data_IF_152170299079
#
_entry.id   IF_152170299079
#
_cell.length_a   1.000
_cell.length_b   1.000
_cell.length_c   1.000
_cell.angle_alpha   90.00
_cell.angle_beta   90.00
_cell.angle_gamma   90.00
#
_symmetry.space_group_name_H-M   'P 1'
#
loop_
_entity.id
_entity.type
_entity.pdbx_description
1 polymer ?
#
# COMPACT_ATOMS: atom_id res chain seq x y z
N UNK A 1 2.99 -1.45 1.99
CA UNK A 1 2.20 0.60 2.39
C UNK A 1 1.27 0.52 2.13
N UNK A 2 0.55 1.20 2.48
CA UNK A 2 -1.01 2.10 2.64
C UNK A 2 -0.64 3.37 3.27
N UNK A 3 -1.20 4.20 2.04
CA UNK A 3 -1.23 5.65 2.25
C UNK A 3 -2.00 6.27 1.87
N UNK A 4 -2.50 7.53 2.31
CA UNK A 4 -3.90 8.26 1.71
C UNK A 4 -2.85 9.35 0.79
N UNK A 5 -3.07 9.70 -0.52
CA UNK A 5 -2.98 10.69 -1.26
C UNK A 5 -3.97 11.73 -1.93
N UNK A 6 -3.47 12.82 -1.78
CA UNK A 6 -4.19 14.14 -1.98
C UNK A 6 -4.32 13.59 -3.48
N UNK A 7 -5.15 14.35 -4.46
CA UNK A 7 -5.11 14.11 -5.90
C UNK A 7 -6.05 15.34 -6.04
N UNK A 8 -5.38 16.27 -7.40
CA UNK A 8 -6.13 17.39 -7.85
C UNK A 8 -7.20 16.88 -9.03
N UNK A 9 -7.51 15.95 -9.42
CA UNK A 9 -7.81 15.26 -10.57
C UNK A 9 -9.17 14.77 -10.51
N UNK A 10 -9.25 14.55 -9.00
CA UNK A 10 -10.97 13.86 -8.85
C UNK A 10 -11.96 14.35 -7.52
N UNK A 11 -12.92 14.64 -7.96
CA UNK A 11 -13.97 15.60 -7.46
C UNK A 11 -14.17 14.83 -5.40
N UNK A 12 -13.14 13.84 -5.25
CA UNK A 12 -13.06 13.44 -3.74
C UNK A 12 -11.74 14.07 -3.21
N UNK A 13 -10.97 14.40 -4.29
CA UNK A 13 -9.39 14.80 -4.13
C UNK A 13 -8.78 14.06 -3.17
N UNK A 14 -9.17 12.91 -2.81
CA UNK A 14 -8.07 11.73 -2.07
C UNK A 14 -8.12 10.30 -2.54
N UNK A 15 -7.02 9.29 -2.75
CA UNK A 15 -7.11 8.22 -2.83
C UNK A 15 -6.29 7.58 -2.30
N UNK A 16 -6.53 6.20 -1.48
CA UNK A 16 -5.93 5.29 -0.95
C UNK A 16 -5.16 4.49 -2.19
N UNK A 17 -3.75 5.26 -1.20
CA UNK A 17 -2.43 4.06 -2.13
C UNK A 17 -2.03 2.73 -1.73
N UNK A 18 -2.20 1.53 -2.06
CA UNK A 18 -1.71 0.43 -1.71
C UNK A 18 -0.13 0.36 -2.41
N UNK A 19 0.69 -0.23 -1.72
CA UNK A 19 1.84 -0.68 -2.45
C UNK A 19 2.58 -1.57 -1.84
N UNK A 20 2.78 -2.38 -2.73
CA UNK A 20 4.29 -3.61 -2.59
C UNK A 20 5.32 -2.86 -3.46
N UNK A 21 6.63 -2.98 -2.12
CA UNK A 21 8.18 -2.21 -3.25
C UNK A 21 8.54 -3.51 -2.48
N UNK A 22 9.64 -3.43 -4.07
CA UNK A 22 10.81 -4.27 -4.15
C UNK A 22 12.06 -3.53 -3.98
N UNK A 23 13.32 -3.26 -3.61
CA UNK A 23 14.54 -2.55 -3.95
C UNK A 23 15.49 -3.66 -3.71
N UNK A 24 16.37 -2.92 -4.69
CA UNK A 24 17.72 -3.80 -5.02
C UNK A 24 18.71 -2.74 -5.41
N UNK A 25 19.71 -2.95 -5.09
CA UNK A 25 21.06 -1.94 -5.94
C UNK A 25 20.81 -2.24 -7.15
N UNK A 26 21.28 -1.02 -8.18
CA UNK A 26 20.64 -1.03 -9.67
C UNK A 26 21.84 -1.85 -10.23
N UNK A 27 22.78 -2.52 -9.56
CA UNK A 27 23.83 -3.29 -10.34
C UNK A 27 23.36 -4.86 -10.07
N UNK A 28 22.24 -4.85 -9.40
CA UNK A 28 21.80 -6.96 -9.29
C UNK A 28 20.36 -6.32 -9.31
N UNK A 29 19.68 -5.39 -10.40
CA UNK A 29 18.40 -5.18 -10.75
C UNK A 29 17.60 -6.21 -11.60
N UNK A 30 18.45 -7.05 -12.06
CA UNK A 30 18.28 -8.58 -12.60
C UNK A 30 17.01 -9.30 -12.50
N UNK A 31 17.36 -9.11 -10.53
CA UNK A 31 16.33 -10.18 -9.77
C UNK A 31 14.85 -9.83 -9.54
N UNK A 32 15.09 -8.13 -10.36
CA UNK A 32 13.45 -7.63 -9.77
C UNK A 32 12.66 -7.74 -11.09
N UNK A 33 13.48 -7.59 -12.00
CA UNK A 33 12.79 -8.07 -13.27
C UNK A 33 11.96 -9.55 -13.22
N UNK A 34 13.34 -10.64 -12.67
CA UNK A 34 12.23 -11.66 -12.17
C UNK A 34 11.01 -12.13 -11.53
N UNK A 35 11.08 -11.16 -10.97
CA UNK A 35 10.05 -10.98 -9.72
C UNK A 35 8.87 -10.51 -10.38
N UNK A 36 9.05 -9.07 -11.50
CA UNK A 36 8.38 -8.80 -12.21
C UNK A 36 7.35 -9.81 -13.09
N UNK A 37 7.77 -10.70 -13.65
CA UNK A 37 7.57 -12.00 -15.04
C UNK A 37 6.82 -12.40 -13.81
N UNK A 38 7.38 -13.28 -12.90
CA UNK A 38 7.03 -14.02 -12.28
C UNK A 38 5.16 -13.82 -11.61
N UNK A 39 5.39 -12.53 -11.33
CA UNK A 39 3.93 -11.46 -10.93
C UNK A 39 2.99 -11.07 -11.92
N UNK A 40 3.66 -10.74 -13.09
CA UNK A 40 3.18 -10.64 -14.08
C UNK A 40 2.58 -9.15 -14.69
N UNK A 41 3.24 -8.08 -12.99
CA UNK A 41 2.92 -6.68 -13.15
C UNK A 41 3.73 -6.46 -12.05
N UNK A 42 3.84 -4.73 -12.50
CA UNK A 42 4.26 -3.92 -11.79
C UNK A 42 5.19 -2.88 -12.48
N UNK A 43 6.63 -1.98 -12.31
CA UNK A 43 6.96 -1.53 -13.28
C UNK A 43 8.32 -1.43 -12.26
N UNK A 44 9.49 -0.99 -12.66
CA UNK A 44 10.40 -0.95 -12.52
C UNK A 44 10.95 0.98 -12.59
N UNK A 45 11.45 1.06 -11.81
CA UNK A 45 12.09 2.37 -11.61
C UNK A 45 13.69 3.19 -11.18
N UNK A 46 14.76 3.31 -11.75
CA UNK A 46 15.96 3.84 -11.28
C UNK A 46 15.71 4.88 -10.50
N UNK A 47 16.54 4.89 -9.00
CA UNK A 47 16.41 6.26 -8.53
C UNK A 47 17.63 6.63 -8.78
N UNK A 48 18.12 8.63 -8.13
CA UNK A 48 18.90 8.76 -8.24
C UNK A 48 19.95 8.37 -7.38
N UNK A 49 19.73 7.36 -6.43
CA UNK A 49 20.24 7.28 -5.35
C UNK A 49 21.56 5.52 -5.34
N UNK A 50 21.38 5.08 -6.63
CA UNK A 50 21.53 3.75 -7.44
C UNK A 50 20.72 2.52 -6.85
N UNK A 51 19.99 2.50 -6.07
CA UNK A 51 19.07 1.79 -6.06
C UNK A 51 17.76 1.07 -7.21
N UNK A 52 16.96 0.29 -7.26
CA UNK A 52 16.24 -0.05 -8.40
C UNK A 52 14.87 -0.53 -7.75
N UNK A 53 13.56 0.03 -7.70
CA UNK A 53 12.55 -0.39 -7.19
C UNK A 53 11.25 -1.11 -8.15
N UNK A 54 11.05 -2.29 -7.50
CA UNK A 54 9.73 -2.75 -8.22
C UNK A 54 8.50 -2.35 -7.38
N UNK A 55 7.94 -1.39 -8.35
CA UNK A 55 6.80 -1.20 -7.31
C UNK A 55 5.13 -1.69 -8.30
N UNK A 56 4.42 -2.48 -7.26
CA UNK A 56 3.08 -2.75 -7.71
C UNK A 56 2.01 -1.94 -6.88
N UNK A 57 0.99 -1.71 -7.77
CA UNK A 57 -0.08 -0.92 -7.20
C UNK A 57 -1.89 -1.25 -7.50
N UNK A 58 -2.61 -1.08 -7.09
CA UNK A 58 -3.56 -1.64 -7.27
C UNK A 58 -4.74 -2.26 -6.24
N UNK A 59 -5.99 -2.05 -6.20
CA UNK A 59 -6.24 -2.84 -4.67
C UNK A 59 -6.76 -4.36 -5.25
N UNK A 60 -7.21 -5.09 -6.46
CA UNK A 60 -7.52 -6.63 -7.06
C UNK A 60 -5.91 -7.39 -6.99
N UNK A 61 -4.84 -6.64 -7.65
CA UNK A 61 -3.66 -6.92 -8.18
C UNK A 61 -3.05 -7.20 -6.78
N UNK A 62 -3.10 -6.39 -5.71
CA UNK A 62 -1.99 -6.32 -5.20
C UNK A 62 -2.49 -7.62 -3.25
N UNK A 63 -4.43 -7.36 -3.20
CA UNK A 63 -4.93 -8.19 -2.36
C UNK A 63 -4.26 -9.98 -2.79
N UNK A 64 -4.46 -10.31 -4.36
CA UNK A 64 -4.33 -11.54 -5.07
C UNK A 64 -2.87 -12.24 -4.43
N UNK A 65 -2.01 -10.70 -4.85
CA UNK A 65 -0.69 -11.36 -4.68
C UNK A 65 -0.31 -11.77 -3.40
N UNK A 66 -0.89 -10.85 -2.32
CA UNK A 66 -0.93 -10.93 -0.87
C UNK A 66 -1.50 -12.40 -0.38
N UNK A 67 -2.38 -12.58 -0.81
CA UNK A 67 -3.25 -13.80 -0.43
C UNK A 67 -2.27 -15.16 -0.98
N UNK A 68 -1.68 -15.07 -2.05
CA UNK A 68 -0.71 -15.90 -2.41
C UNK A 68 0.67 -16.17 -1.89
N UNK A 69 1.15 -15.37 -1.00
CA UNK A 69 2.40 -14.59 -0.83
C UNK A 69 2.33 -14.93 1.38
N UNK A 70 0.88 -14.83 1.65
CA UNK A 70 1.00 -14.68 3.03
C UNK A 70 1.63 -16.32 3.60
N UNK A 71 1.86 -17.26 3.10
CA UNK A 71 1.66 -18.47 3.91
C UNK A 71 3.07 -18.76 4.12
N UNK A 72 4.14 -17.85 3.18
CA UNK A 72 5.31 -17.85 3.00
C UNK A 72 5.74 -16.13 4.16
N UNK A 73 5.31 -15.49 4.08
CA UNK A 73 5.75 -14.09 4.91
C UNK A 73 5.53 -14.16 6.20
N UNK A 74 7.09 -14.10 7.02
CA UNK A 74 7.46 -14.52 8.02
C UNK A 74 7.19 -12.90 8.87
N UNK A 75 8.74 -12.37 8.64
CA UNK A 75 8.77 -10.93 9.41
C UNK A 75 7.84 -9.77 8.88
N UNK A 76 7.23 -9.87 7.80
CA UNK A 76 6.27 -9.01 7.37
C UNK A 76 4.47 -9.43 7.44
N UNK A 77 3.91 -10.45 7.86
CA UNK A 77 3.06 -10.91 8.37
C UNK A 77 1.77 -10.11 8.57
N UNK A 78 1.97 -9.43 9.47
CA UNK A 78 1.29 -7.90 10.33
C UNK A 78 0.81 -7.12 9.28
N UNK A 79 1.78 -6.79 8.82
CA UNK A 79 1.83 -5.71 7.56
C UNK A 79 1.10 -5.89 6.45
N UNK A 80 1.43 -7.57 5.79
CA UNK A 80 1.07 -8.34 4.94
C UNK A 80 -0.52 -8.23 4.94
N UNK A 81 -0.78 -8.93 6.09
CA UNK A 81 -2.63 -9.14 6.63
C UNK A 81 -3.18 -7.68 6.60
N UNK A 82 -2.41 -7.08 7.33
CA UNK A 82 -3.29 -5.36 7.23
C UNK A 82 -3.73 -5.26 6.24
N UNK A 83 -3.07 -4.92 5.20
CA UNK A 83 -2.64 -4.67 3.54
C UNK A 83 -3.44 -5.05 2.49
N UNK A 84 -3.19 -6.62 3.07
CA UNK A 84 -4.54 -7.15 2.05
C UNK A 84 -5.82 -7.20 2.37
N UNK A 85 -6.02 -7.23 3.77
CA UNK A 85 -7.50 -6.99 3.97
C UNK A 85 -8.14 -5.77 4.06
N UNK A 86 -7.21 -4.59 4.26
CA UNK A 86 -7.49 -3.59 3.11
C UNK A 86 -8.03 -2.93 1.81
N UNK A 87 -6.97 -4.26 1.18
CA UNK A 87 -7.38 -4.25 -0.33
C UNK A 87 -8.84 -5.22 -0.66
N UNK A 88 -9.22 -6.04 -0.07
CA UNK A 88 -10.35 -6.50 0.39
C UNK A 88 -11.66 -5.61 0.09
N UNK A 89 -11.42 -4.48 1.08
CA UNK A 89 -12.32 -3.46 1.09
C UNK A 89 -12.15 -2.13 0.03
N UNK A 90 -11.04 -2.10 -0.36
CA UNK A 90 -11.17 -0.92 -1.28
C UNK A 90 -11.21 -1.77 -3.14
N UNK A 91 -11.01 -2.94 -3.33
CA UNK A 91 -11.58 -3.74 -4.48
C UNK A 91 -12.80 -4.24 -4.52
N UNK A 92 -13.24 -3.87 -3.90
CA UNK A 92 -15.03 -4.29 -4.49
C UNK A 92 -15.89 -3.42 -4.25
N UNK A 93 -15.35 -1.49 -3.94
CA UNK A 93 -16.33 -0.67 -3.38
C UNK A 93 -15.84 0.20 -4.09
N UNK A 94 -16.67 1.74 -4.56
CA UNK A 94 -16.00 2.74 -4.93
C UNK A 94 -16.00 3.65 -3.37
N UNK A 95 -14.80 4.62 -3.47
CA UNK A 95 -14.58 5.76 -1.93
C UNK A 95 -15.94 5.88 -1.40
N UNK A 96 -16.90 6.75 -2.45
CA UNK A 96 -18.32 7.01 -2.34
C UNK A 96 -19.43 6.01 -1.32
N UNK A 97 -18.96 4.70 -1.60
CA UNK A 97 -19.96 3.26 -1.10
C UNK A 97 -19.00 3.27 0.50
N UNK A 98 -17.95 3.95 0.80
CA UNK A 98 -17.40 3.40 2.02
C UNK A 98 -18.24 4.23 3.18
N UNK A 99 -18.38 3.22 3.89
CA UNK A 99 -19.58 3.58 5.09
C UNK A 99 -18.10 4.29 6.31
N UNK A 100 -18.22 5.37 7.23
CA UNK A 100 -17.60 6.08 8.10
C UNK A 100 -16.45 4.63 8.97
N UNK A 101 -17.76 3.59 8.82
CA UNK A 101 -17.22 2.49 9.73
C UNK A 101 -15.93 2.03 8.85
N UNK A 102 -15.80 1.59 7.48
CA UNK A 102 -15.24 0.89 6.76
C UNK A 102 -14.13 1.99 6.65
N UNK A 103 -13.93 3.14 6.47
CA UNK A 103 -13.19 4.35 6.38
C UNK A 103 -12.28 4.56 7.95
N UNK A 104 -12.85 4.19 9.23
CA UNK A 104 -11.84 3.92 10.26
C UNK A 104 -11.51 2.32 10.45
N UNK A 105 -12.06 1.81 9.72
CA UNK A 105 -11.40 0.37 9.62
C UNK A 105 -9.94 0.26 8.65
N UNK A 106 -10.14 1.25 7.85
CA UNK A 106 -8.63 1.75 6.79
C UNK A 106 -7.84 2.43 7.49
N UNK A 107 -8.24 3.18 8.41
CA UNK A 107 -7.69 3.83 9.06
C UNK A 107 -6.82 3.20 9.86
N UNK A 108 -7.48 2.25 11.11
CA UNK A 108 -6.74 1.60 11.57
C UNK A 108 -5.25 0.47 10.74
N UNK A 109 -5.62 -0.20 9.75
CA UNK A 109 -4.65 -0.83 8.53
C UNK A 109 -3.67 -0.05 8.54
N UNK A 110 -3.80 0.83 8.22
CA UNK A 110 -3.06 2.15 7.70
C UNK A 110 -1.81 1.99 9.57
N UNK A 111 -2.08 2.66 10.17
CA UNK A 111 -1.68 2.62 11.51
C UNK A 111 -1.16 1.06 12.18
N UNK A 112 -1.85 0.03 11.71
CA UNK A 112 -0.91 -1.27 12.03
C UNK A 112 0.60 -1.09 10.96
N UNK A 113 0.42 -0.88 9.54
CA UNK A 113 1.47 -0.78 8.76
C UNK A 113 2.42 0.09 8.92
N UNK A 114 2.18 1.18 9.43
CA UNK A 114 2.97 2.31 9.97
C UNK A 114 3.84 2.08 11.15
N UNK A 115 3.08 1.51 12.17
CA UNK A 115 3.88 0.84 13.29
C UNK A 115 4.53 -0.66 13.07
N UNK A 116 4.70 -1.45 12.21
CA UNK A 116 5.21 -2.48 11.62
C UNK A 116 6.53 -2.24 10.75
N UNK A 117 6.86 -0.70 10.37
CA UNK A 117 7.84 -0.72 9.09
C UNK A 117 8.87 -0.44 10.27
N UNK A 118 9.98 -0.38 9.76
CA UNK A 118 11.21 -0.22 10.67
C UNK A 118 11.71 1.16 10.89
N UNK A 119 11.61 2.00 9.43
CA UNK A 119 11.12 3.35 10.26
C UNK A 119 10.81 3.99 8.55
N UNK A 120 10.58 5.58 9.39
CA UNK A 120 9.50 6.70 8.49
C UNK A 120 9.93 7.61 8.73
N UNK A 121 10.74 9.01 8.48
CA UNK A 121 11.05 10.09 8.70
C UNK A 121 9.37 11.00 9.60
N UNK A 122 8.55 10.58 9.31
CA UNK A 122 6.92 11.24 9.54
C UNK A 122 5.88 9.83 9.26
N UNK A 123 5.03 10.12 10.36
CA UNK A 123 4.47 8.94 10.58
C UNK A 123 2.97 9.52 10.08
N UNK A 124 2.25 9.71 10.23
CA UNK A 124 0.65 10.14 9.92
C UNK A 124 0.14 10.06 11.01
N UNK A 125 -0.46 10.37 12.08
CA UNK A 125 -1.43 10.37 13.31
C UNK A 125 -2.69 9.85 12.57
N UNK A 126 -3.51 9.51 13.61
CA UNK A 126 -4.87 8.64 13.72
C UNK A 126 -5.40 9.56 13.34
N UNK A 127 -5.18 10.95 13.96
CA UNK A 127 -5.85 12.01 13.65
C UNK A 127 -5.92 12.95 12.03
N UNK A 128 -4.69 13.06 11.93
CA UNK A 128 -4.55 13.60 10.68
C UNK A 128 -4.56 12.55 9.41
N UNK A 129 -4.92 11.48 9.74
CA UNK A 129 -5.65 10.05 8.43
C UNK A 129 -7.06 10.54 8.63
N UNK A 130 -7.75 10.76 9.75
CA UNK A 130 -9.43 10.97 10.11
C UNK A 130 -9.47 12.87 9.61
N UNK A 131 -8.96 13.64 9.54
CA UNK A 131 -8.97 14.56 8.74
C UNK A 131 -9.17 14.87 7.81
N UNK A 132 -8.12 14.14 6.87
CA UNK A 132 -7.94 13.38 5.42
C UNK A 132 -9.32 12.92 4.95
N UNK A 133 -9.46 12.22 5.75
CA UNK A 133 -11.13 11.49 5.36
C UNK A 133 -12.51 12.54 5.18
N UNK A 134 -12.04 13.37 6.59
CA UNK A 134 -13.71 14.74 6.62
C UNK A 134 -14.41 13.87 7.47
N UNK A 135 -13.85 12.63 8.74
CA UNK A 135 -14.34 12.07 9.64
C UNK A 135 -13.88 12.56 11.28
N UNK A 136 -13.67 13.37 11.36
CA UNK A 136 -13.99 14.42 12.36
C UNK A 136 -15.11 14.96 12.47
N UNK A 137 -15.15 14.77 14.02
CA UNK A 137 -16.12 16.03 14.51
C UNK A 137 -16.72 16.99 14.49
#
# INVERSE_FOLDING_TARGET
MLQIKKRKDGAIGIRFMPTICFYQDTRHEKTLYWIQEVLGIGYLSQRNDGMTELRINGYRQIRDILKSLLPYIRFKKLQATALKNACDILADTTFKMLSKKKLQKLVNYILVIQNENYGTKKKKTQEELLTMLDLTP
#
